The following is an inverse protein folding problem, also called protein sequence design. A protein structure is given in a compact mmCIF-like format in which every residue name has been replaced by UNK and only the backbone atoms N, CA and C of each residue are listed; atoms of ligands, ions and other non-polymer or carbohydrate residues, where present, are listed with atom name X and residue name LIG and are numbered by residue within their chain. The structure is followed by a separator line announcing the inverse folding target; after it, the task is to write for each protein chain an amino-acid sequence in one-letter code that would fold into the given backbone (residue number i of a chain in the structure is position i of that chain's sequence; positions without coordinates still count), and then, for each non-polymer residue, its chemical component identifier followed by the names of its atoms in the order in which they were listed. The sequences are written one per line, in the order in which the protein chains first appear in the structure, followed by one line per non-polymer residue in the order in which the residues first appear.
data_IF_611918141970
#
_entry.id   IF_611918141970
#
_cell.length_a   1.000
_cell.length_b   1.000
_cell.length_c   1.000
_cell.angle_alpha   90.00
_cell.angle_beta   90.00
_cell.angle_gamma   90.00
#
_symmetry.space_group_name_H-M   'P 1'
#
loop_
_entity.id
_entity.type
_entity.pdbx_description
1 polymer ?
#
# COMPACT_ATOMS: atom_id res chain seq x y z
N UNK A 1 44.87 -26.08 -2.55
CA UNK A 1 44.23 -25.04 -2.78
C UNK A 1 42.93 -24.82 -3.38
N UNK A 2 41.58 -25.44 -3.16
CA UNK A 2 40.51 -25.36 -3.40
C UNK A 2 39.38 -24.84 -2.39
N UNK A 3 39.71 -23.95 -1.61
CA UNK A 3 38.59 -23.32 -0.75
C UNK A 3 38.12 -22.41 -0.94
N UNK A 4 38.49 -21.67 -1.61
CA UNK A 4 38.15 -20.06 -1.49
C UNK A 4 37.54 -18.94 -2.79
N UNK A 5 37.44 -20.50 -3.23
CA UNK A 5 36.88 -19.75 -4.70
C UNK A 5 34.96 -20.02 -4.42
N UNK A 6 34.20 -21.02 -3.38
CA UNK A 6 32.96 -21.53 -3.46
C UNK A 6 32.16 -19.68 -2.65
N UNK A 7 33.22 -19.23 -1.81
CA UNK A 7 32.86 -17.60 -1.09
C UNK A 7 32.33 -16.73 -2.13
N UNK A 8 32.63 -16.49 -3.10
CA UNK A 8 32.39 -15.67 -3.83
C UNK A 8 30.99 -15.71 -4.89
N UNK A 9 30.66 -17.03 -5.37
CA UNK A 9 29.36 -16.99 -6.05
C UNK A 9 28.08 -16.93 -4.89
N UNK A 10 28.00 -16.93 -3.69
CA UNK A 10 26.73 -16.96 -2.98
C UNK A 10 26.66 -15.25 -2.44
N UNK A 11 27.48 -14.29 -2.93
CA UNK A 11 27.41 -13.40 -2.56
C UNK A 11 26.44 -12.13 -3.58
N UNK A 12 27.46 -12.65 -5.17
CA UNK A 12 26.57 -12.34 -6.19
C UNK A 12 24.69 -12.29 -6.22
N UNK A 13 24.18 -13.08 -5.49
CA UNK A 13 22.92 -13.52 -5.78
C UNK A 13 21.90 -12.60 -5.12
N UNK A 14 22.42 -11.27 -4.01
CA UNK A 14 21.66 -10.57 -3.04
C UNK A 14 21.41 -9.71 -3.34
N UNK A 15 21.77 -8.88 -4.31
CA UNK A 15 20.81 -7.35 -5.10
C UNK A 15 20.72 -7.55 -6.14
N UNK A 16 19.50 -7.96 -6.65
CA UNK A 16 18.90 -7.83 -7.57
C UNK A 16 18.27 -6.57 -6.75
N UNK A 17 18.36 -5.06 -6.79
CA UNK A 17 17.71 -4.41 -6.88
C UNK A 17 16.37 -4.33 -7.57
N UNK A 18 15.15 -3.72 -6.97
CA UNK A 18 14.26 -3.28 -7.73
C UNK A 18 13.84 -2.33 -9.19
N UNK A 19 14.19 -3.79 -10.47
CA UNK A 19 14.26 -3.52 -11.22
C UNK A 19 13.64 -2.59 -11.99
N UNK A 20 12.44 -2.31 -10.99
CA UNK A 20 11.07 -1.17 -11.59
C UNK A 20 10.66 -0.21 -10.40
N UNK A 21 11.36 0.53 -9.34
CA UNK A 21 11.10 0.77 -8.25
C UNK A 21 10.29 2.49 -9.11
N UNK A 22 11.11 2.81 -9.57
CA UNK A 22 10.79 4.05 -10.76
C UNK A 22 9.05 3.97 -10.85
N UNK A 23 8.98 2.96 -11.84
CA UNK A 23 7.77 2.61 -12.31
C UNK A 23 6.68 2.39 -11.07
N UNK A 24 7.03 1.78 -10.56
CA UNK A 24 6.01 1.53 -8.71
C UNK A 24 5.76 2.60 -8.40
N UNK A 25 6.88 3.39 -7.94
CA UNK A 25 6.48 4.66 -7.42
C UNK A 25 5.44 5.84 -8.38
N UNK A 26 6.12 5.53 -9.68
CA UNK A 26 4.93 6.21 -11.06
C UNK A 26 3.30 5.95 -10.56
N UNK A 27 3.06 4.70 -10.49
CA UNK A 27 1.85 4.08 -10.23
C UNK A 27 1.09 4.28 -8.79
N UNK A 28 1.68 4.90 -8.17
CA UNK A 28 1.60 4.78 -6.44
C UNK A 28 0.97 6.42 -6.59
N UNK A 29 1.91 7.21 -7.12
CA UNK A 29 1.72 8.58 -7.57
C UNK A 29 0.15 8.60 -8.16
N UNK A 30 0.35 8.47 -9.26
CA UNK A 30 -1.03 8.70 -10.27
C UNK A 30 -2.16 7.69 -9.03
N UNK A 31 -1.94 6.85 -8.61
CA UNK A 31 -3.04 5.97 -7.69
C UNK A 31 -3.27 7.34 -6.68
N UNK A 32 -2.53 7.86 -6.27
CA UNK A 32 -2.75 9.11 -4.71
C UNK A 32 -3.53 10.53 -5.29
N UNK A 33 -3.23 10.22 -6.81
CA UNK A 33 -3.41 11.59 -7.20
C UNK A 33 -5.01 12.04 -7.26
N UNK A 34 -5.93 10.72 -7.76
CA UNK A 34 -7.23 10.68 -7.57
C UNK A 34 -7.81 11.17 -6.23
N UNK A 35 -7.65 10.26 -4.98
CA UNK A 35 -7.62 11.03 -3.64
C UNK A 35 -7.17 11.88 -2.88
N UNK A 36 -5.72 12.33 -3.53
CA UNK A 36 -5.27 13.29 -3.22
C UNK A 36 -5.90 14.58 -4.10
N UNK A 37 -6.32 15.04 -4.91
CA UNK A 37 -7.29 16.11 -5.15
C UNK A 37 -8.92 16.15 -4.67
N UNK A 38 -9.52 14.92 -4.48
CA UNK A 38 -10.77 14.91 -4.11
C UNK A 38 -10.27 14.97 -2.53
N UNK A 39 -9.40 15.07 -1.51
CA UNK A 39 -9.18 15.40 -0.35
C UNK A 39 -8.81 16.77 -0.04
N UNK A 40 -8.53 17.78 -1.38
CA UNK A 40 -7.94 18.86 -1.47
C UNK A 40 -9.22 19.78 -1.19
N UNK A 41 -9.76 19.01 -2.52
CA UNK A 41 -10.93 20.04 -2.73
C UNK A 41 -11.84 19.79 -1.53
N UNK A 42 -12.08 18.78 -0.74
CA UNK A 42 -13.29 19.09 0.22
C UNK A 42 -12.63 19.80 1.34
N UNK A 43 -11.61 19.79 1.63
CA UNK A 43 -10.74 20.67 2.44
C UNK A 43 -10.81 22.23 2.17
N UNK A 44 -10.37 22.37 1.07
CA UNK A 44 -11.06 23.82 0.53
C UNK A 44 -12.23 24.70 0.32
N UNK A 45 -13.42 23.47 0.11
CA UNK A 45 -14.78 23.25 0.14
C UNK A 45 -14.74 23.85 1.91
N UNK A 46 -14.29 23.71 2.22
CA UNK A 46 -14.44 23.66 4.15
C UNK A 46 -15.75 22.94 4.93
N UNK A 47 -15.64 21.81 3.94
CA UNK A 47 -16.87 20.78 4.13
C UNK A 47 -16.21 19.45 5.02
N UNK A 48 -14.75 19.34 4.94
CA UNK A 48 -14.56 18.08 5.66
C UNK A 48 -13.33 18.11 5.31
N UNK A 49 -12.37 18.42 6.95
CA UNK A 49 -10.87 18.49 6.97
C UNK A 49 -10.32 16.93 7.26
N UNK A 50 -10.94 16.25 8.30
CA UNK A 50 -11.14 14.91 8.52
C UNK A 50 -9.91 13.45 7.36
N UNK A 51 -10.45 13.87 6.23
CA UNK A 51 -9.57 12.38 5.44
C UNK A 51 -7.90 13.48 5.07
N UNK A 52 -7.42 14.73 4.97
CA UNK A 52 -6.14 15.08 5.15
C UNK A 52 -5.41 14.03 6.10
N UNK A 53 -6.27 13.64 7.18
CA UNK A 53 -5.56 13.59 8.36
C UNK A 53 -5.74 12.05 8.78
N UNK A 54 -6.80 11.37 7.95
CA UNK A 54 -7.17 10.16 8.24
C UNK A 54 -6.07 9.66 7.05
N UNK A 55 -5.68 9.63 5.65
CA UNK A 55 -5.11 8.96 4.57
C UNK A 55 -3.25 8.69 5.15
N UNK A 56 -3.16 10.09 5.74
CA UNK A 56 -1.67 9.87 6.00
C UNK A 56 -1.21 9.10 7.20
N UNK A 57 -2.11 9.18 8.66
CA UNK A 57 -1.98 8.28 9.70
C UNK A 57 -2.13 7.28 8.91
N UNK A 58 -3.66 6.48 8.58
CA UNK A 58 -3.84 5.18 8.16
C UNK A 58 -2.83 4.45 7.14
N UNK A 59 -1.65 5.58 6.50
CA UNK A 59 -0.99 4.81 5.44
C UNK A 59 0.62 4.98 6.57
N UNK A 60 0.44 5.20 7.40
CA UNK A 60 1.95 5.22 8.68
C UNK A 60 1.68 3.90 9.49
N UNK A 61 0.23 3.60 9.80
CA UNK A 61 -0.18 2.39 10.56
C UNK A 61 -0.02 1.32 9.48
N UNK A 62 -0.65 1.50 8.59
CA UNK A 62 -0.03 0.40 7.18
C UNK A 62 1.29 -0.46 7.63
N UNK A 63 2.03 0.75 7.08
CA UNK A 63 3.71 0.96 7.42
C UNK A 63 4.30 0.10 7.80
N UNK A 64 3.57 0.18 9.33
CA UNK A 64 4.24 -0.47 10.85
C UNK A 64 3.95 -1.77 11.08
N UNK A 65 2.58 -1.80 10.39
CA UNK A 65 2.05 -3.58 10.81
C UNK A 65 2.81 -4.58 9.84
N UNK A 66 3.08 -3.66 8.26
CA UNK A 66 3.82 -4.12 7.48
C UNK A 66 5.11 -4.57 7.81
N UNK A 67 5.77 -3.78 8.55
CA UNK A 67 7.44 -3.75 8.83
C UNK A 67 7.45 -4.34 10.25
N UNK A 68 6.45 -4.72 10.87
CA UNK A 68 5.98 -5.57 12.07
C UNK A 68 5.87 -7.05 11.66
N UNK A 69 5.19 -7.39 11.17
CA UNK A 69 4.87 -8.97 10.32
C UNK A 69 6.15 -9.49 9.82
N UNK A 70 6.83 -8.67 9.14
CA UNK A 70 8.32 -9.04 8.17
C UNK A 70 9.27 -9.19 9.33
N UNK A 71 9.40 -8.19 11.04
CA UNK A 71 9.90 -8.64 11.74
C UNK A 71 9.85 -9.83 12.64
N UNK A 72 8.68 -10.10 12.72
CA UNK A 72 8.03 -11.34 13.44
C UNK A 72 8.00 -12.73 12.38
N UNK A 73 7.90 -12.60 11.18
CA UNK A 73 8.77 -13.43 10.12
C UNK A 73 9.59 -13.87 10.44
N UNK A 74 10.90 -13.03 10.67
CA UNK A 74 12.17 -13.27 11.32
C UNK A 74 12.29 -14.21 12.33
N UNK A 75 11.57 -13.86 13.16
CA UNK A 75 11.69 -14.08 15.08
C UNK A 75 11.13 -15.81 14.83
N UNK A 76 10.30 -15.93 13.87
CA UNK A 76 9.68 -17.07 13.74
C UNK A 76 8.31 -17.05 14.54
N UNK A 77 7.72 -15.65 15.16
CA UNK A 77 7.21 -15.41 16.39
C UNK A 77 5.49 -15.59 15.06
N UNK A 78 4.63 -15.29 15.96
CA UNK A 78 3.01 -14.81 15.39
C UNK A 78 3.09 -14.35 14.24
N UNK A 79 2.37 -14.48 13.49
CA UNK A 79 2.03 -13.44 11.87
C UNK A 79 0.96 -13.35 12.24
N UNK A 80 0.35 -11.93 11.63
CA UNK A 80 -0.20 -10.79 11.68
C UNK A 80 -1.20 -11.50 11.26
N UNK A 81 -2.47 -11.58 11.27
CA UNK A 81 -3.66 -11.91 10.82
C UNK A 81 -3.59 -11.20 9.32
N UNK A 82 -3.96 -11.62 8.10
CA UNK A 82 -4.47 -10.81 7.25
C UNK A 82 -5.57 -10.00 6.79
N UNK A 83 -6.05 -10.00 7.74
CA UNK A 83 -7.77 -9.61 8.18
C UNK A 83 -7.46 -8.01 8.79
N UNK A 84 -6.12 -7.89 9.69
CA UNK A 84 -5.81 -6.54 10.22
C UNK A 84 -5.25 -5.73 9.09
N UNK A 85 -4.40 -6.15 8.11
CA UNK A 85 -3.62 -5.24 7.19
C UNK A 85 -4.56 -4.98 6.12
N UNK A 86 -6.02 -6.16 5.62
CA UNK A 86 -6.47 -5.53 4.84
C UNK A 86 -7.80 -4.25 5.55
N UNK A 87 -8.14 -4.59 6.91
CA UNK A 87 -8.53 -3.23 7.53
C UNK A 87 -8.28 -1.89 7.72
N UNK A 88 -6.31 -2.10 7.88
CA UNK A 88 -5.74 -0.90 7.33
C UNK A 88 -5.89 0.14 6.55
N UNK A 89 -5.77 -1.42 5.16
CA UNK A 89 -5.99 -0.91 3.81
C UNK A 89 -7.22 0.01 3.45
N UNK A 90 -7.99 -0.58 4.10
CA UNK A 90 -9.64 -0.24 4.11
C UNK A 90 -9.69 1.20 4.37
N UNK A 91 -9.04 1.68 5.53
CA UNK A 91 -9.21 2.96 6.31
C UNK A 91 -8.04 4.10 5.64
N UNK A 92 -7.90 3.63 4.51
CA UNK A 92 -7.40 5.05 3.38
C UNK A 92 -5.58 4.74 3.90
N UNK A 93 -5.26 3.43 4.77
CA UNK A 93 -3.68 3.09 4.70
C UNK A 93 -3.05 1.77 3.53
N UNK A 94 -3.87 1.90 2.22
CA UNK A 94 -3.66 1.64 1.04
C UNK A 94 -2.42 2.02 0.39
N UNK A 95 -2.18 3.52 0.46
CA UNK A 95 -1.25 3.72 -0.43
C UNK A 95 0.30 3.62 0.54
N UNK A 96 0.31 3.36 1.77
CA UNK A 96 1.19 3.27 2.90
C UNK A 96 1.76 1.22 2.82
N UNK A 97 0.82 0.50 2.78
CA UNK A 97 0.96 -0.36 2.49
C UNK A 97 1.44 -0.83 0.65
N UNK A 98 1.16 -0.19 -0.13
CA UNK A 98 2.05 -0.64 -1.38
C UNK A 98 3.32 -0.09 -1.16
N UNK A 99 3.26 0.99 -0.39
CA UNK A 99 4.72 1.40 -0.39
C UNK A 99 5.77 0.01 0.60
N UNK A 100 4.88 -0.50 1.51
CA UNK A 100 5.63 -1.84 2.41
C UNK A 100 5.69 -2.65 1.96
N UNK A 101 4.72 -2.95 1.05
CA UNK A 101 4.74 -4.39 -0.07
C UNK A 101 6.11 -4.21 -0.88
N UNK A 102 6.28 -2.81 -1.40
CA UNK A 102 7.36 -2.53 -1.93
C UNK A 102 9.10 -2.83 -1.59
N UNK A 103 9.35 -1.59 -0.65
CA UNK A 103 10.08 -1.65 0.35
C UNK A 103 10.37 -3.25 0.84
N UNK A 104 9.52 -4.17 1.28
CA UNK A 104 10.13 -5.14 1.81
C UNK A 104 9.49 -6.43 0.97
N UNK A 105 9.33 -6.40 0.03
CA UNK A 105 8.60 -7.77 -0.69
C UNK A 105 8.38 -8.62 -0.71
N UNK A 106 7.26 -8.29 0.74
CA UNK A 106 6.52 -9.50 1.59
C UNK A 106 5.02 -9.28 0.95
N UNK A 107 4.21 -10.29 0.76
CA UNK A 107 2.72 -10.47 0.48
C UNK A 107 2.64 -9.35 -1.06
N UNK A 108 3.64 -10.06 -1.94
CA UNK A 108 3.05 -9.31 -3.37
C UNK A 108 2.88 -10.71 -4.23
N UNK A 109 3.29 -11.96 -3.95
CA UNK A 109 3.29 -13.14 -4.82
C UNK A 109 1.93 -13.81 -4.57
N UNK A 110 1.24 -13.75 -3.21
CA UNK A 110 0.17 -14.00 -2.86
C UNK A 110 -1.34 -13.74 -3.59
N UNK A 111 -1.45 -14.30 -4.59
CA UNK A 111 -2.95 -13.85 -5.30
C UNK A 111 -4.59 -13.49 -4.69
N UNK A 112 -4.46 -14.26 -3.53
CA UNK A 112 -5.49 -13.89 -2.61
C UNK A 112 -5.41 -12.70 -1.74
N UNK A 113 -4.34 -12.40 -1.40
CA UNK A 113 -4.02 -11.27 -0.74
C UNK A 113 -4.20 -9.80 -1.41
N UNK A 114 -3.64 -9.67 -2.46
CA UNK A 114 -3.58 -8.86 -3.94
C UNK A 114 -4.86 -8.60 -4.20
N UNK A 115 -5.39 -9.98 -4.67
CA UNK A 115 -7.24 -9.38 -4.95
C UNK A 115 -8.03 -8.54 -3.81
N UNK A 116 -8.00 -9.15 -2.97
CA UNK A 116 -8.40 -8.28 -1.64
C UNK A 116 -7.77 -6.76 -1.60
N UNK A 117 -6.52 -7.04 -1.85
CA UNK A 117 -5.84 -5.52 -1.86
C UNK A 117 -6.84 -4.19 -3.10
N UNK A 118 -6.38 -5.01 -4.14
CA UNK A 118 -6.87 -4.20 -5.42
C UNK A 118 -8.22 -4.07 -5.11
N UNK A 119 -8.89 -4.96 -4.83
CA UNK A 119 -10.67 -4.73 -4.26
C UNK A 119 -10.73 -3.21 -3.64
N UNK A 120 -9.96 -3.58 -2.75
CA UNK A 120 -9.82 -2.17 -1.89
C UNK A 120 -9.48 -0.61 -2.48
N UNK A 121 -8.24 -0.69 -3.26
CA UNK A 121 -7.96 0.50 -3.96
C UNK A 121 -9.11 0.97 -5.14
N UNK A 122 -9.63 -0.11 -5.38
CA UNK A 122 -10.54 0.29 -6.47
C UNK A 122 -12.16 0.99 -5.93
N UNK A 123 -12.32 0.41 -4.68
CA UNK A 123 -13.20 0.96 -3.72
C UNK A 123 -13.07 2.35 -3.49
N UNK A 124 -11.91 2.68 -3.21
CA UNK A 124 -11.07 4.29 -2.80
C UNK A 124 -11.44 4.88 -3.84
N UNK A 125 -11.06 4.62 -5.28
CA UNK A 125 -11.18 4.77 -6.45
C UNK A 125 -12.33 5.32 -7.01
N UNK A 126 -13.64 4.39 -6.78
CA UNK A 126 -14.76 4.38 -7.17
C UNK A 126 -15.10 5.89 -6.65
N UNK A 127 -15.25 5.78 -5.19
CA UNK A 127 -15.22 6.30 -4.62
C UNK A 127 -15.16 8.03 -4.61
N UNK A 128 -13.63 7.79 -5.08
CA UNK A 128 -13.54 9.34 -5.29
C UNK A 128 -13.72 10.36 -6.67
N UNK A 129 -13.81 9.07 -7.74
CA UNK A 129 -14.57 9.78 -9.13
C UNK A 129 -15.48 9.53 -8.97
N UNK A 130 -16.77 9.10 -8.32
CA UNK A 130 -17.98 9.32 -7.83
C UNK A 130 -18.34 11.17 -7.43
N UNK A 131 -17.46 11.25 -5.86
CA UNK A 131 -17.70 12.42 -5.77
C UNK A 131 -16.87 13.21 -6.70
N UNK A 132 -15.98 13.77 -7.21
CA UNK A 132 -15.13 14.22 -7.85
C UNK A 132 -16.17 14.72 -9.67
N UNK A 133 -16.48 13.57 -9.91
CA UNK A 133 -16.98 13.84 -11.02
C UNK A 133 -18.73 13.43 -11.29
N UNK A 134 -19.62 12.81 -10.55
CA UNK A 134 -20.52 12.78 -10.34
C UNK A 134 -21.40 13.20 -9.47
N UNK A 135 -20.80 13.95 -8.72
CA UNK A 135 -21.27 14.91 -7.01
C UNK A 135 -22.16 13.82 -6.41
N UNK A 136 -21.41 12.85 -5.98
CA UNK A 136 -22.12 12.20 -5.60
C UNK A 136 -23.82 11.02 -5.85
N UNK A 137 -24.35 11.45 -7.20
CA UNK A 137 -24.74 10.60 -8.03
C UNK A 137 -25.23 9.15 -7.71
N UNK A 138 -23.94 8.30 -7.81
CA UNK A 138 -23.79 6.74 -7.78
C UNK A 138 -24.16 6.29 -6.46
N UNK A 139 -23.37 7.25 -5.22
CA UNK A 139 -23.91 6.51 -4.11
C UNK A 139 -25.11 7.43 -3.77
N UNK A 140 -25.63 7.97 -4.09
CA UNK A 140 -27.23 8.24 -3.60
C UNK A 140 -28.13 7.47 -3.93
N UNK A 141 -28.12 6.41 -5.06
CA UNK A 141 -28.69 5.67 -5.24
C UNK A 141 -28.91 4.32 -4.98
N UNK A 142 -28.12 4.44 -3.93
CA UNK A 142 -28.01 3.22 -2.73
C UNK A 142 -28.34 3.23 -1.16
#
# INVERSE_FOLDING_TARGET
MARTQAKGQYGAAREEGVRHARFKLLVLGALCLLPGIGVAQMAWGGQAWWPLAVYPAASLICLLLYWQDKHQARAQAWRTPEKVMHVSELLGGWPGALVAQQLFRHKTRKVSYQLVFWGIVLLHQVFWVDYLFLNQQLFSLF
#
